data_IF_036677465925
#
_entry.id   IF_036677465925
#
_cell.length_a   1.000
_cell.length_b   1.000
_cell.length_c   1.000
_cell.angle_alpha   90.00
_cell.angle_beta   90.00
_cell.angle_gamma   90.00
#
_symmetry.space_group_name_H-M   'P 1'
#
loop_
_entity.id
_entity.type
_entity.pdbx_description
1 polymer ?
#
# COMPACT_ATOMS: atom_id res chain seq x y z
N UNK A 1 31.52 -17.40 -16.26
CA UNK A 1 30.91 -16.61 -15.47
C UNK A 1 31.93 -15.25 -15.17
N UNK A 2 31.22 -13.97 -15.61
CA UNK A 2 31.97 -12.73 -15.31
C UNK A 2 31.69 -12.61 -13.73
N UNK A 3 32.77 -11.63 -13.17
CA UNK A 3 32.98 -11.21 -11.69
C UNK A 3 31.59 -10.56 -11.83
N UNK A 4 31.01 -9.65 -12.15
CA UNK A 4 29.77 -8.79 -12.44
C UNK A 4 28.57 -9.56 -12.54
N UNK A 5 28.59 -11.06 -13.09
CA UNK A 5 27.44 -12.25 -12.90
C UNK A 5 27.59 -12.34 -11.67
N UNK A 6 28.46 -13.24 -11.35
CA UNK A 6 28.71 -13.97 -10.09
C UNK A 6 28.29 -12.93 -8.76
N UNK A 7 28.81 -11.55 -8.67
CA UNK A 7 27.98 -10.43 -7.90
C UNK A 7 26.61 -10.65 -7.59
N UNK A 8 25.92 -10.40 -9.25
CA UNK A 8 24.85 -10.54 -9.19
C UNK A 8 24.18 -11.29 -8.76
N UNK A 9 24.17 -12.45 -8.98
CA UNK A 9 23.95 -13.57 -8.53
C UNK A 9 24.31 -14.02 -6.86
N UNK A 10 25.19 -13.19 -6.59
CA UNK A 10 25.58 -13.28 -4.72
C UNK A 10 24.42 -12.46 -4.58
N UNK A 11 23.91 -11.10 -4.91
CA UNK A 11 23.13 -10.33 -4.73
C UNK A 11 21.57 -10.79 -4.19
N UNK A 12 21.03 -11.71 -5.87
CA UNK A 12 19.99 -12.34 -5.71
C UNK A 12 20.05 -13.45 -3.90
N UNK A 13 20.67 -14.02 -4.59
CA UNK A 13 20.61 -15.07 -3.38
C UNK A 13 20.77 -14.60 -2.12
N UNK A 14 21.44 -13.46 -1.63
CA UNK A 14 21.18 -12.77 -0.29
C UNK A 14 19.92 -12.54 0.12
N UNK A 15 19.03 -11.90 -1.05
CA UNK A 15 17.55 -11.00 -0.88
C UNK A 15 16.86 -12.47 -0.91
N UNK A 16 16.93 -13.30 -1.09
CA UNK A 16 16.17 -14.85 -1.46
C UNK A 16 16.42 -15.09 0.06
N UNK A 17 17.61 -15.69 0.17
CA UNK A 17 17.95 -16.31 1.40
C UNK A 17 17.29 -15.22 3.13
N UNK A 18 17.52 -14.11 2.73
CA UNK A 18 16.62 -12.94 3.69
C UNK A 18 15.10 -13.58 3.70
N UNK A 19 14.45 -13.36 2.72
CA UNK A 19 13.12 -13.66 2.57
C UNK A 19 12.48 -15.09 3.07
N UNK A 20 13.37 -16.36 2.71
CA UNK A 20 13.31 -17.81 3.00
C UNK A 20 13.36 -17.84 4.86
N UNK A 21 14.26 -16.78 5.11
CA UNK A 21 14.52 -17.16 6.70
C UNK A 21 13.11 -16.84 7.69
N UNK A 22 12.37 -16.64 7.65
CA UNK A 22 10.97 -16.37 8.06
C UNK A 22 10.43 -16.84 7.28
N UNK A 23 8.46 -17.44 8.41
CA UNK A 23 7.57 -16.94 7.73
C UNK A 23 6.80 -16.56 6.89
N UNK A 24 5.90 -16.66 6.54
CA UNK A 24 5.33 -15.51 5.92
C UNK A 24 4.51 -14.52 6.53
N UNK A 25 3.76 -13.51 6.24
CA UNK A 25 3.16 -12.30 7.11
C UNK A 25 1.60 -13.18 7.42
N UNK A 26 1.41 -12.43 8.56
CA UNK A 26 0.13 -13.30 8.94
C UNK A 26 -0.96 -13.02 8.18
N UNK A 27 -2.22 -13.71 8.71
CA UNK A 27 -3.57 -13.79 7.85
C UNK A 27 -3.82 -13.10 9.08
N UNK A 28 -5.17 -12.24 9.81
CA UNK A 28 -5.92 -12.20 11.02
C UNK A 28 -7.32 -12.05 10.53
N UNK A 29 -7.63 -12.99 10.99
CA UNK A 29 -9.35 -13.13 11.16
C UNK A 29 -10.00 -11.92 12.15
N UNK A 30 -10.70 -10.89 11.31
CA UNK A 30 -11.68 -9.85 12.04
C UNK A 30 -13.01 -10.36 12.52
N UNK A 31 -13.42 -10.61 13.39
CA UNK A 31 -14.83 -10.66 13.58
C UNK A 31 -15.92 -9.35 13.86
N UNK A 32 -16.63 -9.44 12.97
CA UNK A 32 -17.43 -8.37 13.44
C UNK A 32 -19.42 -9.19 13.14
N UNK A 33 -19.36 -9.28 14.30
CA UNK A 33 -21.10 -10.14 14.45
C UNK A 33 -22.02 -9.54 13.39
N UNK A 34 -22.13 -8.51 13.30
CA UNK A 34 -23.00 -7.47 12.82
C UNK A 34 -23.12 -7.96 10.90
N UNK A 35 -22.10 -8.33 10.94
CA UNK A 35 -21.87 -9.23 9.72
C UNK A 35 -21.64 -10.38 9.16
N UNK A 36 -22.52 -11.53 10.19
CA UNK A 36 -22.90 -12.49 10.21
C UNK A 36 -22.78 -13.38 8.42
N UNK A 37 -22.03 -14.14 8.32
CA UNK A 37 -22.22 -15.01 6.89
C UNK A 37 -21.07 -14.37 5.81
N UNK A 38 -20.18 -13.39 6.45
CA UNK A 38 -19.02 -12.70 5.90
C UNK A 38 -17.83 -12.98 6.61
N UNK A 39 -17.10 -14.17 6.22
CA UNK A 39 -15.73 -13.71 6.75
C UNK A 39 -14.44 -12.69 6.70
N UNK A 40 -14.27 -11.89 7.66
CA UNK A 40 -13.50 -10.54 7.15
C UNK A 40 -11.76 -11.52 7.77
N UNK A 41 -10.63 -10.84 7.00
CA UNK A 41 -9.58 -11.11 7.23
C UNK A 41 -8.44 -9.74 6.52
N UNK A 42 -7.26 -9.67 7.48
CA UNK A 42 -6.15 -8.40 7.53
C UNK A 42 -5.03 -9.49 7.52
N UNK A 43 -4.48 -9.28 5.83
CA UNK A 43 -3.17 -9.70 5.26
C UNK A 43 -2.21 -8.71 6.14
N UNK A 44 -1.18 -9.22 7.23
CA UNK A 44 -0.18 -7.91 8.34
C UNK A 44 0.82 -7.78 7.79
N UNK A 45 0.93 -7.30 6.64
CA UNK A 45 1.76 -6.48 6.21
C UNK A 45 2.95 -5.69 6.92
N UNK A 46 2.70 -5.48 7.89
CA UNK A 46 3.26 -4.72 9.35
C UNK A 46 4.52 -5.07 9.82
N UNK A 47 4.46 -6.59 9.76
CA UNK A 47 5.36 -7.88 10.49
C UNK A 47 6.58 -7.83 10.00
N UNK A 48 6.36 -7.39 8.40
CA UNK A 48 8.03 -6.88 7.72
C UNK A 48 8.87 -6.52 8.56
N UNK A 49 10.26 -6.74 8.66
CA UNK A 49 11.63 -5.89 8.97
C UNK A 49 11.18 -4.73 8.60
N UNK A 50 10.83 -3.92 8.08
CA UNK A 50 10.93 -2.70 7.51
C UNK A 50 9.49 -2.27 7.84
N UNK A 51 8.46 -2.87 8.55
CA UNK A 51 7.29 -2.41 9.88
C UNK A 51 6.25 -2.11 8.24
N UNK A 52 6.38 -2.22 6.70
CA UNK A 52 5.07 -2.45 5.63
C UNK A 52 5.16 -3.75 4.57
N UNK A 53 4.48 -3.46 3.75
CA UNK A 53 3.93 -3.93 2.51
C UNK A 53 4.46 -3.22 1.82
N UNK A 54 5.51 -2.28 1.87
CA UNK A 54 6.60 -1.77 0.87
C UNK A 54 8.19 -2.46 1.21
N UNK A 55 8.05 -3.26 2.18
CA UNK A 55 9.00 -4.62 1.75
C UNK A 55 9.20 -5.54 0.74
N UNK A 56 7.96 -5.62 0.53
CA UNK A 56 7.75 -7.01 -0.87
C UNK A 56 7.65 -6.04 -1.93
N UNK A 57 7.69 -4.75 -2.17
CA UNK A 57 7.62 -3.78 -2.85
C UNK A 57 9.58 -3.98 -3.50
N UNK A 58 9.91 -3.27 -2.39
CA UNK A 58 11.90 -2.72 -2.42
C UNK A 58 12.16 -4.04 -2.64
N UNK A 59 11.82 -5.41 -2.22
CA UNK A 59 12.53 -6.52 -2.61
C UNK A 59 12.13 -6.75 -3.99
N UNK A 60 10.73 -6.90 -4.61
CA UNK A 60 10.78 -6.66 -6.47
C UNK A 60 11.56 -5.88 -7.09
N UNK A 61 11.96 -4.65 -6.37
CA UNK A 61 12.15 -3.43 -7.96
C UNK A 61 13.98 -3.94 -7.51
N UNK A 62 14.20 -4.32 -6.70
CA UNK A 62 15.83 -4.67 -6.58
C UNK A 62 15.90 -5.95 -7.45
N UNK A 63 15.16 -7.02 -7.07
CA UNK A 63 15.14 -8.30 -7.89
C UNK A 63 15.35 -7.93 -9.46
N UNK A 64 14.26 -7.29 -10.03
CA UNK A 64 14.08 -7.02 -11.29
C UNK A 64 14.85 -6.00 -11.55
N UNK A 65 15.88 -5.26 -11.05
CA UNK A 65 17.09 -4.04 -11.40
C UNK A 65 17.92 -4.96 -11.42
N UNK A 66 18.53 -6.29 -10.51
CA UNK A 66 19.23 -6.93 -10.80
C UNK A 66 19.04 -7.63 -11.88
N UNK A 67 18.13 -8.49 -12.13
CA UNK A 67 17.97 -9.00 -13.21
C UNK A 67 17.83 -8.60 -14.17
N UNK A 68 17.41 -7.42 -14.63
CA UNK A 68 17.60 -6.25 -16.23
C UNK A 68 19.00 -5.50 -16.06
N UNK A 69 20.17 -5.87 -15.11
CA UNK A 69 21.56 -5.36 -15.25
C UNK A 69 21.59 -4.08 -15.03
N UNK A 70 20.47 -3.33 -14.06
CA UNK A 70 20.84 -1.99 -14.05
C UNK A 70 21.32 -1.76 -12.22
N UNK A 71 21.63 -2.71 -11.89
CA UNK A 71 22.08 -2.07 -10.16
C UNK A 71 23.20 -3.85 -10.26
N UNK A 72 24.40 -3.32 -10.54
CA UNK A 72 25.67 -3.86 -10.24
C UNK A 72 26.60 -3.89 -9.06
N UNK A 73 27.60 -4.37 -8.48
CA UNK A 73 28.70 -3.97 -7.35
C UNK A 73 29.07 -2.47 -7.46
N UNK A 74 28.65 -1.47 -6.21
CA UNK A 74 28.67 -0.66 -6.39
C UNK A 74 27.89 0.56 -6.83
N UNK A 75 26.73 0.25 -7.12
CA UNK A 75 25.92 1.42 -7.74
C UNK A 75 25.46 1.56 -6.79
N UNK A 76 25.03 3.15 -6.79
CA UNK A 76 24.18 4.63 -5.77
C UNK A 76 23.05 3.62 -5.83
N UNK A 77 22.06 2.97 -5.49
CA UNK A 77 20.27 3.35 -5.45
C UNK A 77 20.04 4.67 -4.90
N UNK A 78 18.97 5.21 -6.08
CA UNK A 78 17.81 6.33 -5.52
C UNK A 78 16.32 5.95 -5.82
N UNK A 79 15.81 6.61 -4.72
CA UNK A 79 14.39 6.68 -4.93
C UNK A 79 13.87 7.99 -4.30
N UNK A 80 12.60 8.39 -5.24
CA UNK A 80 11.77 9.69 -4.67
C UNK A 80 10.76 9.20 -3.71
N UNK A 81 11.18 8.96 -2.64
CA UNK A 81 10.36 8.73 -1.40
C UNK A 81 10.75 9.22 -0.11
N UNK A 82 9.82 9.55 1.03
CA UNK A 82 10.45 9.87 2.10
C UNK A 82 9.40 9.07 3.09
N UNK A 83 8.84 8.25 2.72
CA UNK A 83 8.14 7.14 3.73
C UNK A 83 8.83 5.88 3.52
N UNK A 84 8.14 4.78 3.74
CA UNK A 84 7.99 3.26 3.85
C UNK A 84 8.56 2.51 2.37
N UNK A 85 8.78 3.28 1.66
CA UNK A 85 9.69 2.69 0.36
C UNK A 85 10.73 3.18 0.45
N UNK A 86 11.35 4.48 0.89
CA UNK A 86 12.97 4.53 0.75
C UNK A 86 13.14 3.95 1.87
N UNK A 87 12.57 3.95 2.93
CA UNK A 87 12.90 2.65 4.38
C UNK A 87 13.36 1.09 3.86
N UNK A 88 12.63 0.52 3.10
CA UNK A 88 12.52 -0.52 2.17
C UNK A 88 13.30 -0.68 1.91
N UNK A 89 14.20 0.37 0.86
CA UNK A 89 14.99 0.14 -0.41
C UNK A 89 16.59 0.50 0.50
N UNK A 90 16.39 1.19 1.51
CA UNK A 90 17.64 1.69 2.26
C UNK A 90 17.73 0.08 3.13
N UNK A 91 17.39 -0.45 3.36
CA UNK A 91 17.19 -1.76 4.03
C UNK A 91 18.09 -3.19 2.85
N UNK A 92 17.41 -2.85 1.59
CA UNK A 92 18.22 -3.84 0.95
C UNK A 92 19.16 -3.07 -0.10
N UNK A 93 19.59 -1.92 0.10
CA UNK A 93 20.61 -1.37 -0.46
C UNK A 93 21.62 -2.10 1.17
N UNK A 94 21.39 -1.43 1.90
CA UNK A 94 22.44 -2.07 2.87
C UNK A 94 22.54 -3.62 3.10
N UNK A 95 21.36 -4.24 3.37
CA UNK A 95 21.80 -5.62 2.82
C UNK A 95 23.09 -6.16 1.56
N UNK A 96 23.02 -5.39 0.85
CA UNK A 96 23.48 -5.88 -0.43
C UNK A 96 24.77 -5.28 -0.36
N UNK A 97 25.29 -4.02 0.44
CA UNK A 97 26.23 -3.32 0.40
C UNK A 97 26.57 -2.27 -0.19
N UNK A 98 25.54 -1.41 -0.56
CA UNK A 98 25.01 -0.85 -1.78
C UNK A 98 24.71 0.74 -1.05
N UNK A 99 25.19 2.20 -1.39
CA UNK A 99 24.75 2.79 -1.05
C UNK A 99 23.55 3.23 -1.72
N UNK A 100 22.85 4.25 -0.66
CA UNK A 100 21.20 4.42 -1.06
C UNK A 100 20.91 5.72 -0.66
N UNK A 101 20.51 6.63 -1.13
CA UNK A 101 19.70 8.16 -1.32
C UNK A 101 18.34 8.24 -1.61
N UNK A 102 17.16 8.18 -0.48
CA UNK A 102 16.34 8.67 -0.57
C UNK A 102 16.48 10.40 -1.06
N UNK A 103 15.47 10.73 -2.01
CA UNK A 103 15.28 11.99 -2.82
C UNK A 103 13.92 12.56 -1.93
N UNK A 104 14.03 13.31 -1.11
CA UNK A 104 13.00 13.72 -0.32
C UNK A 104 12.49 15.23 -0.04
N UNK A 105 11.28 16.17 -0.20
CA UNK A 105 10.79 17.36 0.19
C UNK A 105 12.27 17.79 1.57
N UNK A 106 12.58 18.96 1.44
CA UNK A 106 13.02 19.88 3.02
C UNK A 106 12.31 19.66 3.98
N UNK A 107 10.63 19.90 3.75
CA UNK A 107 10.03 19.94 5.20
C UNK A 107 9.80 18.31 5.62
N UNK A 108 10.36 17.72 5.00
CA UNK A 108 10.00 16.33 5.54
C UNK A 108 10.40 16.21 7.27
N UNK A 109 9.81 15.45 7.93
CA UNK A 109 10.03 15.58 9.65
C UNK A 109 11.53 14.93 9.62
N UNK A 110 12.20 15.45 10.38
CA UNK A 110 12.73 14.42 11.15
C UNK A 110 12.63 13.19 11.63
N UNK A 111 11.48 12.57 12.31
CA UNK A 111 11.75 10.90 12.27
C UNK A 111 11.55 9.97 10.79
N UNK A 112 11.17 10.57 10.11
CA UNK A 112 10.75 10.48 8.65
C UNK A 112 12.87 10.23 8.19
N UNK A 113 13.10 11.28 8.31
CA UNK A 113 14.68 10.93 7.92
C UNK A 113 15.48 10.14 8.79
N UNK A 114 15.42 9.79 9.95
CA UNK A 114 15.78 9.33 10.92
C UNK A 114 15.58 7.79 10.39
N UNK A 115 14.31 7.35 10.40
CA UNK A 115 14.11 6.03 9.89
C UNK A 115 14.60 5.41 8.72
N UNK A 116 15.11 6.14 7.63
CA UNK A 116 15.83 6.18 6.81
C UNK A 116 16.98 5.83 6.29
N UNK A 117 17.87 6.63 7.87
CA UNK A 117 19.10 6.78 8.37
C UNK A 117 19.37 5.66 9.24
N UNK A 118 18.47 5.23 10.16
CA UNK A 118 18.77 4.02 10.97
C UNK A 118 19.00 2.56 9.62
N UNK A 119 18.60 2.62 8.68
CA UNK A 119 18.32 1.08 7.81
C UNK A 119 20.14 2.02 6.89
N UNK A 120 20.65 2.91 6.92
CA UNK A 120 21.68 3.01 6.91
C UNK A 120 21.75 4.15 5.21
N UNK A 121 20.55 4.26 5.03
CA UNK A 121 20.29 5.54 3.61
C UNK A 121 20.60 6.87 4.21
N UNK A 122 21.05 7.70 3.13
CA UNK A 122 21.38 9.08 3.24
C UNK A 122 19.92 9.89 2.25
N UNK A 123 19.63 11.28 3.10
CA UNK A 123 18.84 12.05 2.27
C UNK A 123 19.45 13.24 1.57
N UNK A 124 18.77 13.46 0.17
CA UNK A 124 19.23 14.51 -0.63
C UNK A 124 17.99 15.41 -0.48
N UNK A 125 17.84 16.54 0.07
CA UNK A 125 16.72 17.38 0.30
C UNK A 125 16.29 18.61 -1.02
N UNK A 126 14.88 18.69 -1.26
CA UNK A 126 14.57 19.55 -2.49
C UNK A 126 14.26 20.30 -2.22
N UNK A 127 14.04 21.52 -2.63
CA UNK A 127 13.00 22.44 -2.26
C UNK A 127 11.61 22.20 -2.77
N UNK A 128 11.43 21.60 -3.30
CA UNK A 128 10.38 21.81 -4.50
C UNK A 128 9.65 20.13 -4.86
N UNK A 129 8.58 19.75 -4.07
CA UNK A 129 7.97 18.38 -4.54
C UNK A 129 8.30 17.93 -6.37
N UNK A 130 7.52 18.95 -6.96
CA UNK A 130 7.86 18.71 -8.34
C UNK A 130 9.07 18.40 -8.67
N UNK A 131 10.34 18.79 -8.15
CA UNK A 131 11.61 18.56 -8.74
C UNK A 131 12.31 17.07 -8.35
N UNK A 132 11.46 16.75 -7.29
CA UNK A 132 11.97 15.21 -6.62
C UNK A 132 12.32 14.17 -7.49
N UNK A 133 11.46 14.15 -9.21
CA UNK A 133 11.84 12.88 -10.44
C UNK A 133 13.06 13.44 -10.66
N UNK A 134 13.27 14.58 -11.22
CA UNK A 134 14.02 15.17 -12.00
C UNK A 134 15.50 15.44 -11.04
N UNK A 135 14.99 15.35 -9.83
CA UNK A 135 16.65 15.53 -8.79
C UNK A 135 17.17 14.04 -8.72
N UNK A 136 15.98 13.06 -8.83
CA UNK A 136 16.52 11.42 -8.79
C UNK A 136 17.39 11.01 -9.94
N UNK A 137 16.60 11.78 -11.16
CA UNK A 137 17.40 11.19 -12.39
C UNK A 137 19.19 11.99 -12.83
N UNK A 138 18.99 13.04 -12.27
CA UNK A 138 20.20 13.95 -11.91
C UNK A 138 21.52 13.39 -11.13
N UNK A 139 20.78 12.89 -9.75
CA UNK A 139 21.57 12.45 -8.89
C UNK A 139 22.25 10.61 -9.53
N UNK A 140 21.17 10.27 -10.22
CA UNK A 140 21.55 8.76 -10.91
C UNK A 140 22.66 8.81 -12.10
N UNK A 141 22.21 9.88 -13.05
CA UNK A 141 23.47 10.33 -13.43
C UNK A 141 24.56 10.62 -13.00
N UNK A 142 24.50 11.75 -12.50
CA UNK A 142 26.06 12.32 -11.17
C UNK A 142 26.87 10.70 -10.60
N UNK A 143 26.33 9.90 -10.55
CA UNK A 143 26.84 8.98 -9.55
C UNK A 143 27.01 7.53 -10.06
N UNK A 144 26.09 7.65 -11.73
CA UNK A 144 26.50 6.49 -12.30
C UNK A 144 25.52 4.98 -11.46
N UNK A 145 24.54 5.75 -11.23
CA UNK A 145 23.41 4.61 -10.21
C UNK A 145 22.24 4.21 -11.09
N UNK A 146 21.35 4.12 -9.89
CA UNK A 146 20.03 3.82 -10.54
C UNK A 146 18.98 4.25 -9.69
N UNK A 147 18.10 4.80 -10.35
CA UNK A 147 16.82 5.52 -9.88
C UNK A 147 15.97 4.19 -10.17
N UNK A 148 15.60 3.92 -9.29
CA UNK A 148 14.29 2.68 -8.70
C UNK A 148 12.80 3.14 -9.05
N UNK A 149 12.38 4.15 -9.15
CA UNK A 149 11.18 4.67 -9.95
C UNK A 149 10.26 3.88 -9.71
N UNK A 150 9.84 3.48 -8.47
CA UNK A 150 8.49 2.63 -7.84
C UNK A 150 7.03 3.06 -8.70
N UNK A 151 6.19 4.56 -9.22
CA UNK A 151 5.94 4.76 -9.59
C UNK A 151 5.51 4.25 -11.02
N UNK A 152 6.75 4.34 -11.87
CA UNK A 152 6.92 3.51 -13.18
C UNK A 152 7.19 2.01 -13.17
N UNK A 153 7.98 1.23 -12.04
CA UNK A 153 8.09 0.03 -12.25
C UNK A 153 7.22 -0.62 -11.03
N UNK A 154 6.76 -0.69 -9.98
CA UNK A 154 6.02 -1.50 -9.04
C UNK A 154 5.27 -2.10 -9.87
N UNK A 155 4.20 -2.55 -10.83
CA UNK A 155 3.21 -3.10 -11.04
C UNK A 155 4.17 -4.68 -12.25
N UNK A 156 5.35 -4.13 -12.59
CA UNK A 156 5.89 -4.65 -13.26
C UNK A 156 7.22 -5.20 -13.15
N UNK A 157 7.47 -4.84 -11.53
CA UNK A 157 8.81 -5.68 -11.10
C UNK A 157 8.37 -6.42 -10.56
N UNK A 158 6.50 -6.56 -9.77
CA UNK A 158 6.36 -7.68 -9.27
C UNK A 158 5.98 -8.90 -10.11
N UNK A 159 7.05 -9.89 -9.76
CA UNK A 159 6.25 -11.42 -10.44
C UNK A 159 5.18 -12.08 -9.74
N UNK A 160 4.14 -11.05 -10.37
CA UNK A 160 2.98 -11.90 -9.85
C UNK A 160 2.40 -13.15 -10.04
N UNK A 161 2.86 -13.66 -10.87
CA UNK A 161 2.71 -15.30 -10.98
C UNK A 161 2.75 -16.25 -9.70
N UNK A 162 4.24 -15.58 -9.16
CA UNK A 162 5.08 -16.50 -7.76
C UNK A 162 5.92 -15.93 -7.17
N UNK A 163 6.76 -16.24 -6.69
CA UNK A 163 8.02 -15.54 -5.86
C UNK A 163 7.14 -14.99 -4.78
N UNK A 164 6.27 -16.07 -4.12
CA UNK A 164 5.37 -15.26 -2.77
C UNK A 164 5.13 -13.63 -2.68
N UNK A 165 4.70 -13.05 -3.88
CA UNK A 165 3.88 -12.01 -4.41
C UNK A 165 2.63 -12.34 -2.70
N UNK A 166 2.26 -10.64 -2.75
CA UNK A 166 1.26 -10.80 -1.90
C UNK A 166 -0.51 -11.51 -2.15
N UNK A 167 -0.30 -11.61 -3.64
CA UNK A 167 -1.49 -12.27 -3.83
C UNK A 167 -1.40 -13.91 -3.79
N UNK A 168 -0.31 -14.74 -3.86
CA UNK A 168 -0.10 -15.73 -3.66
C UNK A 168 -0.16 -16.09 -2.25
N UNK A 169 0.68 -15.11 -1.24
CA UNK A 169 1.02 -15.21 -0.11
C UNK A 169 -1.05 -15.94 0.61
N UNK A 170 -1.71 -14.50 -0.34
CA UNK A 170 -3.21 -14.32 1.17
C UNK A 170 -3.80 -15.60 0.31
N UNK A 171 -3.71 -16.12 -1.05
CA UNK A 171 -4.62 -17.30 -1.61
C UNK A 171 -3.94 -18.20 -0.75
N UNK A 172 -2.83 -19.07 -0.33
CA UNK A 172 -2.22 -19.83 0.13
C UNK A 172 -2.75 -19.77 1.42
N UNK A 173 -2.50 -18.81 2.07
CA UNK A 173 -3.31 -18.80 3.73
C UNK A 173 -4.85 -19.25 3.79
N UNK A 174 -5.27 -18.47 2.54
CA UNK A 174 -7.10 -18.42 2.91
C UNK A 174 -7.51 -20.09 2.25
N UNK A 175 -6.62 -20.86 1.76
CA UNK A 175 -7.17 -22.21 1.36
C UNK A 175 -7.10 -23.45 2.68
N UNK A 176 -7.09 -22.57 3.97
CA UNK A 176 -7.08 -23.45 5.20
C UNK A 176 -8.57 -22.99 5.72
N UNK A 177 -8.83 -22.03 5.15
CA UNK A 177 -10.17 -20.98 5.36
C UNK A 177 -11.41 -21.76 5.51
N UNK A 178 -12.64 -21.08 5.95
CA UNK A 178 -14.16 -21.55 6.13
C UNK A 178 -14.04 -21.35 4.42
N UNK A 179 -13.88 -20.24 4.00
CA UNK A 179 -14.28 -19.50 2.47
C UNK A 179 -12.97 -19.16 2.00
N UNK A 180 -12.35 -20.10 1.58
CA UNK A 180 -11.12 -20.16 0.76
C UNK A 180 -10.49 -19.82 -0.44
N UNK A 181 -11.45 -19.17 -1.15
CA UNK A 181 -11.34 -18.17 -2.13
C UNK A 181 -11.84 -17.13 -1.57
N UNK A 182 -11.52 -15.99 -1.78
CA UNK A 182 -12.05 -14.20 -1.75
C UNK A 182 -12.92 -14.29 -2.29
N UNK A 183 -14.57 -13.95 -2.01
CA UNK A 183 -15.08 -13.30 -2.71
C UNK A 183 -14.64 -11.82 -3.37
N UNK A 184 -13.71 -11.09 -2.53
CA UNK A 184 -13.35 -9.95 -2.68
C UNK A 184 -11.61 -9.56 -1.79
N UNK A 185 -10.91 -9.03 -2.85
CA UNK A 185 -9.53 -8.75 -1.77
C UNK A 185 -9.51 -6.63 -2.31
N UNK A 186 -9.81 -6.52 -0.84
CA UNK A 186 -9.59 -4.62 -1.16
C UNK A 186 -8.78 -4.23 -0.38
N UNK A 187 -8.10 -3.15 -1.52
CA UNK A 187 -6.26 -2.27 -1.07
C UNK A 187 -6.57 -0.76 -1.37
N UNK A 188 -5.53 -0.28 -0.97
CA UNK A 188 -5.98 1.18 -1.31
C UNK A 188 -4.41 1.81 -2.36
N UNK A 189 -4.80 2.50 -3.48
CA UNK A 189 -3.58 2.55 -4.29
C UNK A 189 -2.61 3.83 -4.04
N UNK A 190 -1.77 3.31 -4.00
CA UNK A 190 -0.48 4.15 -3.34
C UNK A 190 0.05 4.36 -4.91
N UNK A 191 0.81 3.36 -6.02
CA UNK A 191 1.35 3.35 -6.99
C UNK A 191 0.61 2.57 -7.81
N UNK A 192 -0.67 2.10 -7.21
CA UNK A 192 -1.38 0.90 -7.71
C UNK A 192 -0.40 -0.86 -8.05
N UNK A 193 0.32 -0.64 -8.02
CA UNK A 193 1.30 -2.11 -7.63
C UNK A 193 0.51 -3.05 -7.54
N UNK A 194 0.05 -2.99 -6.10
CA UNK A 194 -0.78 -4.16 -5.19
C UNK A 194 -1.82 -4.52 -6.21
N UNK A 195 -2.81 -3.75 -6.29
CA UNK A 195 -3.82 -3.90 -7.40
C UNK A 195 -3.82 -4.66 -8.26
N UNK A 196 -2.76 -4.17 -9.34
CA UNK A 196 -2.49 -5.14 -10.26
C UNK A 196 -2.16 -6.38 -10.07
N UNK A 197 -1.39 -6.82 -8.98
CA UNK A 197 -1.11 -7.90 -8.81
C UNK A 197 -1.63 -8.86 -8.34
N UNK A 198 -2.74 -8.70 -7.59
CA UNK A 198 -4.08 -9.29 -6.83
C UNK A 198 -4.46 -9.21 -8.26
N UNK A 199 -5.37 -8.30 -9.05
CA UNK A 199 -5.87 -9.21 -10.25
C UNK A 199 -5.77 -9.23 -11.05
N UNK A 200 -4.26 -9.68 -11.44
CA UNK A 200 -3.69 -10.57 -12.56
C UNK A 200 -3.11 -11.70 -12.27
N UNK A 201 -2.96 -12.08 -10.41
CA UNK A 201 -2.50 -13.75 -10.53
C UNK A 201 -4.61 -14.25 -9.88
N UNK A 202 -5.61 -13.38 -9.03
CA UNK A 202 -7.02 -13.89 -9.41
C UNK A 202 -7.42 -14.16 -10.66
N UNK A 203 -6.81 -13.11 -12.02
CA UNK A 203 -7.42 -14.13 -13.41
C UNK A 203 -6.48 -14.93 -14.10
N UNK A 204 -5.06 -14.88 -13.66
CA UNK A 204 -4.21 -15.98 -14.00
C UNK A 204 -4.54 -17.23 -13.36
N UNK A 205 -5.04 -17.30 -12.30
CA UNK A 205 -5.85 -18.50 -11.18
C UNK A 205 -6.66 -19.13 -11.66
N UNK A 206 -7.58 -18.67 -12.41
CA UNK A 206 -9.19 -18.65 -12.32
C UNK A 206 -10.24 -18.60 -11.51
N UNK A 207 -9.87 -17.52 -10.59
CA UNK A 207 -10.44 -17.34 -9.54
C UNK A 207 -11.53 -16.67 -9.66
N UNK A 208 -12.67 -16.55 -9.17
CA UNK A 208 -13.53 -15.56 -9.07
C UNK A 208 -13.58 -14.36 -7.73
N UNK A 209 -12.65 -14.22 -7.44
CA UNK A 209 -12.32 -13.29 -6.52
C UNK A 209 -11.82 -11.91 -7.51
N UNK A 210 -12.91 -10.62 -6.63
CA UNK A 210 -12.78 -9.43 -7.16
C UNK A 210 -12.09 -8.52 -6.36
N UNK A 211 -11.59 -7.59 -6.95
CA UNK A 211 -10.59 -6.61 -6.56
C UNK A 211 -10.90 -4.95 -6.56
N UNK A 212 -11.38 -4.97 -5.18
CA UNK A 212 -11.91 -3.20 -4.67
C UNK A 212 -10.80 -2.18 -4.39
N UNK A 213 -10.61 -1.40 -4.88
CA UNK A 213 -9.58 -0.40 -4.51
C UNK A 213 -10.71 1.05 -4.11
N UNK A 214 -9.88 0.92 -2.19
CA UNK A 214 -10.32 2.26 -1.74
C UNK A 214 -9.49 3.47 -1.69
N UNK A 215 -9.88 4.31 -2.12
CA UNK A 215 -9.36 5.55 -2.92
C UNK A 215 -10.04 6.75 -1.93
N UNK A 216 -8.43 7.58 -1.09
CA UNK A 216 -8.82 8.75 -0.43
C UNK A 216 -9.63 9.51 -1.31
N UNK A 217 -10.51 10.74 -0.50
CA UNK A 217 -11.01 11.84 -1.29
C UNK A 217 -10.54 12.79 -1.87
N UNK A 218 -9.11 13.05 -1.79
CA UNK A 218 -7.87 14.03 -2.56
C UNK A 218 -7.32 12.77 -3.37
N UNK A 219 -7.98 12.52 -4.06
CA UNK A 219 -6.70 11.46 -4.86
C UNK A 219 -7.49 10.94 -6.64
N UNK A 220 -6.61 11.54 -7.33
CA UNK A 220 -6.70 11.01 -8.87
C UNK A 220 -7.32 9.18 -8.89
N UNK A 221 -7.36 8.96 -8.77
CA UNK A 221 -7.13 7.49 -8.90
C UNK A 221 -8.73 7.22 -9.18
N UNK A 222 -9.57 7.51 -8.17
CA UNK A 222 -10.70 6.97 -8.43
C UNK A 222 -11.43 7.73 -9.68
N UNK A 223 -10.99 8.98 -10.23
CA UNK A 223 -11.25 9.56 -11.52
C UNK A 223 -10.56 8.91 -13.07
N UNK A 224 -9.35 9.09 -12.24
CA UNK A 224 -8.58 8.06 -13.63
C UNK A 224 -9.79 6.51 -14.05
N UNK A 225 -9.82 5.75 -13.11
CA UNK A 225 -10.49 4.31 -12.73
C UNK A 225 -11.59 4.62 -13.92
N UNK A 226 -12.74 5.72 -13.62
CA UNK A 226 -13.62 6.47 -14.09
C UNK A 226 -13.55 6.94 -15.86
N UNK A 227 -11.86 6.84 -16.22
CA UNK A 227 -12.20 7.85 -17.44
C UNK A 227 -12.50 9.16 -16.79
N UNK A 228 -12.44 9.58 -16.26
CA UNK A 228 -12.97 11.25 -16.13
C UNK A 228 -11.32 12.04 -16.05
N UNK A 229 -10.57 11.51 -15.00
CA UNK A 229 -9.57 12.50 -15.23
C UNK A 229 -8.98 12.64 -16.12
N UNK A 230 -8.13 14.37 -15.94
CA UNK A 230 -7.77 15.27 -16.99
C UNK A 230 -6.96 15.74 -16.43
N UNK A 231 -5.33 15.89 -17.21
CA UNK A 231 -4.15 16.38 -16.88
C UNK A 231 -4.07 17.73 -16.58
N UNK A 232 -5.74 19.13 -17.35
CA UNK A 232 -5.56 20.24 -17.23
C UNK A 232 -6.47 20.66 -15.92
N UNK A 233 -6.81 19.44 -15.23
CA UNK A 233 -7.93 19.87 -14.11
C UNK A 233 -6.56 20.42 -12.81
N UNK A 234 -6.97 21.02 -12.58
CA UNK A 234 -6.31 21.81 -10.64
C UNK A 234 -5.92 20.78 -9.95
N UNK A 235 -4.82 20.98 -9.88
CA UNK A 235 -3.68 19.95 -9.09
C UNK A 235 -4.22 20.05 -7.77
N UNK A 236 -4.79 18.32 -6.94
CA UNK A 236 -5.36 18.07 -6.44
C UNK A 236 -4.38 17.90 -5.50
N UNK A 237 -4.54 18.74 -4.16
CA UNK A 237 -3.31 18.98 -2.65
C UNK A 237 -2.71 17.56 -2.14
N UNK A 238 -3.06 16.12 -2.80
CA UNK A 238 -3.01 14.81 -2.27
C UNK A 238 -3.67 14.54 -1.12
N UNK A 239 -3.99 13.56 -0.81
CA UNK A 239 -3.97 12.76 0.41
C UNK A 239 -3.59 13.19 1.59
N UNK A 240 -4.52 13.29 2.79
CA UNK A 240 -3.84 13.11 4.43
C UNK A 240 -3.79 12.03 4.91
N UNK A 241 -3.96 10.93 3.62
CA UNK A 241 -3.72 9.35 4.35
C UNK A 241 -2.35 9.03 3.71
N UNK A 242 -1.46 9.07 4.68
CA UNK A 242 0.06 8.61 3.76
C UNK A 242 -0.26 7.44 3.28
N UNK A 243 1.30 7.46 2.43
CA UNK A 243 1.18 6.24 1.35
C UNK A 243 0.10 5.72 0.26
N UNK A 244 -0.75 6.35 0.22
CA UNK A 244 -1.75 5.86 -0.64
C UNK A 244 -2.50 7.38 -1.52
N UNK A 245 -2.91 7.25 -2.23
CA UNK A 245 -3.82 8.92 -2.93
C UNK A 245 -2.39 9.86 -3.59
N UNK A 246 -2.96 9.87 -4.69
CA UNK A 246 -2.06 10.97 -5.43
C UNK A 246 -2.49 11.83 -6.40
N UNK A 247 -1.84 12.97 -6.59
CA UNK A 247 -2.39 14.11 -7.30
C UNK A 247 -2.39 14.25 -8.82
N UNK A 248 -2.04 12.67 -9.25
CA UNK A 248 -2.11 12.12 -10.76
C UNK A 248 -2.12 10.90 -10.94
N UNK A 249 -2.26 9.87 -11.98
CA UNK A 249 -2.37 8.61 -12.13
C UNK A 249 -1.21 8.24 -12.21
N UNK A 250 -0.35 7.48 -11.76
CA UNK A 250 1.03 6.57 -11.86
C UNK A 250 0.76 5.47 -12.82
N UNK A 251 2.15 5.55 -13.46
CA UNK A 251 2.23 4.77 -14.49
C UNK A 251 1.78 2.92 -14.17
N UNK A 252 2.42 2.53 -12.96
CA UNK A 252 1.71 1.78 -12.40
C UNK A 252 -0.06 1.33 -11.85
N UNK A 253 -0.37 2.33 -12.10
CA UNK A 253 -1.64 1.90 -11.83
C UNK A 253 -2.72 1.53 -12.99
N UNK A 254 -3.29 0.20 -12.91
CA UNK A 254 -3.52 -0.65 -14.08
C UNK A 254 -4.81 -0.30 -13.98
N UNK A 255 -5.95 0.17 -14.43
CA UNK A 255 -7.51 0.18 -13.74
C UNK A 255 -8.08 -1.17 -14.73
N UNK A 256 -7.91 -1.46 -15.40
CA UNK A 256 -8.30 -3.31 -15.69
C UNK A 256 -8.12 -4.34 -15.02
N UNK A 257 -7.32 -3.85 -13.86
CA UNK A 257 -7.03 -4.90 -12.69
C UNK A 257 -7.88 -4.96 -11.62
N UNK A 258 -8.38 -3.79 -11.99
CA UNK A 258 -9.93 -3.51 -10.76
C UNK A 258 -10.82 -3.44 -11.36
N UNK A 259 -11.81 -4.31 -10.03
CA UNK A 259 -13.50 -4.86 -10.56
C UNK A 259 -14.26 -3.56 -10.16
N UNK A 260 -13.88 -2.95 -9.01
CA UNK A 260 -14.52 -1.81 -8.44
C UNK A 260 -13.64 -0.69 -7.70
N UNK A 261 -13.81 0.19 -7.61
CA UNK A 261 -13.46 1.69 -6.79
C UNK A 261 -14.38 2.38 -6.12
N UNK A 262 -13.81 2.61 -4.57
CA UNK A 262 -14.65 3.60 -3.22
C UNK A 262 -13.65 4.75 -3.20
N UNK A 263 -14.37 5.50 -3.45
CA UNK A 263 -13.73 7.12 -2.88
C UNK A 263 -14.35 7.44 -1.15
N UNK A 264 -13.43 7.37 -0.54
CA UNK A 264 -13.26 8.00 0.81
C UNK A 264 -12.93 8.21 1.32
N UNK A 265 -13.90 9.09 2.08
CA UNK A 265 -13.95 10.46 3.35
C UNK A 265 -12.29 9.64 3.85
N UNK A 266 -11.15 11.08 4.23
CA UNK A 266 -10.44 11.33 5.21
C UNK A 266 -11.03 10.81 6.57
N UNK A 267 -11.80 11.61 7.32
CA UNK A 267 -12.69 11.33 7.91
C UNK A 267 -13.26 9.60 8.40
N UNK A 268 -13.57 9.18 7.57
CA UNK A 268 -14.08 7.56 7.89
C UNK A 268 -13.12 6.47 7.97
N UNK A 269 -12.04 6.81 6.58
CA UNK A 269 -10.90 6.27 6.76
C UNK A 269 -10.32 6.23 8.49
N UNK A 270 -9.94 7.62 8.86
CA UNK A 270 -9.48 7.44 10.31
C UNK A 270 -10.35 6.76 11.35
N UNK A 271 -11.50 6.87 11.62
CA UNK A 271 -13.02 6.31 11.93
C UNK A 271 -12.36 4.70 11.94
N UNK A 272 -12.44 4.27 10.51
CA UNK A 272 -11.87 2.41 10.36
C UNK A 272 -10.47 2.39 11.03
N UNK A 273 -10.04 3.00 10.91
CA UNK A 273 -8.37 2.59 11.16
C UNK A 273 -8.39 2.42 12.86
N UNK A 274 -9.33 3.69 13.55
CA UNK A 274 -9.18 3.44 14.89
C UNK A 274 -10.01 2.26 15.65
N UNK A 275 -11.18 2.18 14.49
CA UNK A 275 -11.81 0.60 14.94
C UNK A 275 -11.00 -0.58 14.74
N UNK A 276 -10.24 -0.72 13.61
CA UNK A 276 -9.10 -1.85 13.62
C UNK A 276 -8.70 -2.11 14.77
N UNK A 277 -7.95 -0.86 14.73
CA UNK A 277 -6.87 -0.78 15.72
C UNK A 277 -7.49 -1.18 17.37
N UNK A 278 -8.48 -0.80 17.85
CA UNK A 278 -9.24 -1.12 18.95
C UNK A 278 -9.54 -2.78 18.79
N UNK A 279 -9.49 -3.37 17.69
CA UNK A 279 -9.86 -4.98 17.39
C UNK A 279 -8.61 -5.71 17.50
N UNK A 280 -8.00 -4.98 17.50
CA UNK A 280 -6.34 -5.71 17.11
C UNK A 280 -5.53 -5.84 18.51
N UNK A 281 -6.15 -4.89 19.24
CA UNK A 281 -5.08 -3.77 20.24
C UNK A 281 -3.44 -3.50 20.25
N UNK A 282 -3.83 -3.14 18.69
CA UNK A 282 -2.52 -2.17 18.55
C UNK A 282 -2.68 -1.42 17.54
N UNK A 283 -1.74 -0.43 17.49
CA UNK A 283 -2.14 0.45 16.17
C UNK A 283 -1.64 0.55 15.07
N UNK A 284 -2.20 0.80 13.83
CA UNK A 284 -1.95 0.43 12.21
C UNK A 284 -2.35 1.44 11.77
N UNK A 285 -1.67 1.77 10.40
CA UNK A 285 -1.55 3.08 9.63
C UNK A 285 -2.95 3.35 8.98
N UNK A 286 -2.91 4.56 8.61
CA UNK A 286 -4.42 5.17 7.95
C UNK A 286 -4.41 4.43 6.64
N UNK A 287 -3.71 4.24 5.97
CA UNK A 287 -4.58 3.20 4.54
C UNK A 287 -4.99 2.05 4.95
N UNK A 288 -4.83 1.31 6.03
CA UNK A 288 -5.38 0.22 6.54
C UNK A 288 -7.26 0.45 7.34
N UNK A 289 -6.82 1.63 7.44
CA UNK A 289 -8.34 2.30 7.89
C UNK A 289 -8.88 2.55 5.86
N UNK A 290 -8.57 3.19 5.40
CA UNK A 290 -9.29 3.78 3.97
C UNK A 290 -9.23 1.90 3.30
N UNK A 291 -8.53 1.26 3.10
CA UNK A 291 -8.88 -0.06 3.11
C UNK A 291 -10.06 -0.73 3.72
N UNK A 292 -9.85 -1.06 4.98
CA UNK A 292 -10.90 -0.97 5.76
C UNK A 292 -12.86 -0.67 5.87
N UNK A 293 -12.69 0.83 5.10
CA UNK A 293 -13.63 1.49 4.84
C UNK A 293 -14.37 0.60 3.54
N UNK A 294 -13.40 0.56 2.47
CA UNK A 294 -13.89 -0.45 1.56
C UNK A 294 -14.48 -1.92 1.88
N UNK A 295 -13.85 -2.58 2.78
CA UNK A 295 -14.55 -3.81 3.29
C UNK A 295 -15.59 -3.51 4.36
N UNK A 296 -15.89 -2.83 5.28
CA UNK A 296 -17.32 -2.71 5.56
C UNK A 296 -18.44 -2.35 4.76
N UNK A 297 -18.04 -1.11 3.69
CA UNK A 297 -18.41 -1.24 2.82
C UNK A 297 -19.11 -2.08 2.16
N UNK A 298 -18.35 -3.72 1.63
CA UNK A 298 -18.75 -5.02 0.75
C UNK A 298 -19.40 -5.56 1.94
N UNK A 299 -18.84 -5.90 3.16
CA UNK A 299 -19.35 -6.98 3.99
C UNK A 299 -20.77 -6.32 4.44
N UNK A 300 -21.49 -5.22 4.24
CA UNK A 300 -22.58 -4.59 4.51
C UNK A 300 -23.39 -5.02 3.55
N UNK A 301 -22.96 -4.51 2.48
CA UNK A 301 -23.51 -5.05 0.87
C UNK A 301 -24.04 -6.33 0.98
N UNK A 302 -22.97 -7.25 1.31
CA UNK A 302 -23.46 -8.60 1.16
C UNK A 302 -24.14 -9.23 1.60
N UNK A 303 -24.05 -8.61 3.27
CA UNK A 303 -25.12 -9.18 4.12
C UNK A 303 -26.48 -8.56 3.53
N UNK A 304 -27.04 -7.54 3.17
CA UNK A 304 -27.87 -7.12 2.56
C UNK A 304 -28.46 -7.99 1.34
N UNK A 305 -27.54 -8.31 0.91
CA UNK A 305 -28.11 -9.72 -0.75
C UNK A 305 -27.62 -10.87 -0.25
N UNK A 306 -28.02 -10.87 1.41
CA UNK A 306 -27.86 -12.71 1.83
C UNK A 306 -26.83 -13.06 1.19
N UNK A 307 -25.48 -12.51 0.78
CA UNK A 307 -24.41 -13.49 -0.02
C UNK A 307 -23.63 -13.70 1.30
N UNK A 308 -22.84 -14.74 1.21
CA UNK A 308 -21.91 -15.23 2.18
C UNK A 308 -20.40 -15.45 1.33
N UNK A 309 -19.11 -15.55 2.33
CA UNK A 309 -17.87 -15.50 1.49
C UNK A 309 -16.69 -14.90 2.64
N UNK A 310 -15.88 -14.82 1.66
CA UNK A 310 -15.12 -13.67 2.43
C UNK A 310 -14.07 -12.86 1.90
N UNK A 311 -13.83 -11.62 2.86
CA UNK A 311 -13.20 -10.34 2.55
C UNK A 311 -11.79 -10.40 2.53
N UNK A 312 -10.50 -10.18 1.71
CA UNK A 312 -9.06 -9.85 2.76
C UNK A 312 -8.73 -8.37 2.19
N UNK A 313 -8.66 -8.13 3.31
CA UNK A 313 -7.55 -6.65 3.09
C UNK A 313 -6.43 -6.63 3.62
N UNK A 314 -5.57 -5.32 3.41
CA UNK A 314 -4.14 -5.61 3.56
C UNK A 314 -4.09 -4.45 4.73
N UNK A 315 -3.43 -4.93 6.28
CA UNK A 315 -2.93 -3.91 7.22
C UNK A 315 -2.01 -3.96 6.78
N UNK A 316 -1.18 -2.54 6.22
CA UNK A 316 -0.27 -2.06 5.25
C UNK A 316 1.05 -2.07 6.16
N UNK A 317 0.83 -0.63 7.37
CA UNK A 317 1.77 -0.97 7.80
C UNK A 317 1.49 -0.68 9.44
N UNK A 318 2.54 -0.54 10.77
CA UNK A 318 2.33 -0.17 11.98
C UNK A 318 2.15 1.06 12.26
N UNK A 319 1.26 1.50 13.06
CA UNK A 319 0.65 2.64 13.55
C UNK A 319 1.22 3.14 14.42
N UNK A 320 2.96 2.77 14.62
CA UNK A 320 3.49 3.67 15.93
C UNK A 320 3.84 4.83 15.13
N UNK A 321 4.11 4.62 13.97
CA UNK A 321 4.96 6.08 13.43
C UNK A 321 3.77 7.30 13.12
N UNK A 322 2.62 6.94 13.47
CA UNK A 322 1.63 8.10 13.52
C UNK A 322 1.46 8.74 14.71
N UNK A 323 2.19 8.23 15.87
CA UNK A 323 1.44 8.72 16.83
C UNK A 323 1.74 10.47 17.36
N UNK A 324 2.33 11.31 16.27
CA UNK A 324 2.34 12.66 16.16
C UNK A 324 1.25 13.15 15.08
N UNK A 325 0.79 12.24 14.95
CA UNK A 325 -0.60 12.96 13.54
C UNK A 325 -1.91 11.63 13.88
N UNK A 326 -2.73 10.67 13.24
CA UNK A 326 -3.50 10.11 13.18
C UNK A 326 -4.20 9.65 15.05
N UNK A 327 -3.01 9.39 15.84
CA UNK A 327 -3.09 8.86 17.14
C UNK A 327 -2.95 10.61 18.47
N UNK A 328 -3.31 11.60 17.65
CA UNK A 328 -3.14 12.44 18.59
C UNK A 328 -4.67 13.56 18.16
N UNK A 329 -5.36 13.93 19.33
CA UNK A 329 -6.37 14.82 19.43
C UNK A 329 -5.80 16.25 18.90
N UNK A 330 -4.95 16.80 19.19
CA UNK A 330 -4.58 17.79 18.41
C UNK A 330 -4.40 18.44 16.68
N UNK A 331 -3.56 16.80 16.25
CA UNK A 331 -3.54 16.69 14.85
C UNK A 331 -5.15 16.79 14.53
N UNK A 332 -5.88 15.99 14.97
CA UNK A 332 -7.71 16.19 14.61
C UNK A 332 -8.30 17.81 14.69
N UNK A 333 -8.07 18.25 15.19
CA UNK A 333 -8.93 19.95 15.36
C UNK A 333 -7.47 20.65 14.71
N UNK A 334 -6.60 20.60 14.34
CA UNK A 334 -5.58 21.09 13.19
C UNK A 334 -5.65 21.22 12.12
N UNK A 335 -6.85 19.60 11.53
CA UNK A 335 -6.80 19.21 10.12
C UNK A 335 -8.40 19.73 9.93
N UNK A 336 -9.25 19.80 10.96
CA UNK A 336 -10.65 20.27 11.20
C UNK A 336 -11.63 19.22 10.96
N UNK A 337 -10.97 17.73 11.25
CA UNK A 337 -11.73 16.65 11.54
C UNK A 337 -12.29 15.86 12.76
N UNK A 338 -14.10 16.10 12.84
CA UNK A 338 -14.35 15.43 14.11
C UNK A 338 -14.82 14.48 13.74
N UNK A 339 -13.46 13.52 14.80
CA UNK A 339 -12.89 12.32 14.36
C UNK A 339 -14.27 11.78 15.21
N UNK A 340 -15.11 12.18 16.48
CA UNK A 340 -16.20 12.07 17.14
C UNK A 340 -17.31 11.32 16.20
N UNK A 341 -17.16 12.01 15.62
CA UNK A 341 -19.06 12.10 14.38
C UNK A 341 -18.42 11.27 13.47
N UNK A 342 -17.50 11.18 13.12
CA UNK A 342 -16.76 9.65 11.79
C UNK A 342 -16.97 8.41 12.83
N UNK A 343 -16.07 8.27 13.89
CA UNK A 343 -16.18 7.16 14.96
C UNK A 343 -18.09 6.64 14.98
N UNK A 344 -18.59 7.69 15.36
CA UNK A 344 -20.02 7.29 15.77
C UNK A 344 -21.11 7.09 14.19
N UNK A 345 -20.53 7.50 13.37
CA UNK A 345 -21.22 7.07 11.90
C UNK A 345 -20.93 5.86 11.21
N UNK A 346 -19.78 5.78 11.44
CA UNK A 346 -18.55 4.09 11.52
C UNK A 346 -19.94 3.14 12.80
N UNK A 347 -19.70 3.23 14.00
CA UNK A 347 -20.61 2.60 14.01
C UNK A 347 -22.26 2.19 14.02
N UNK A 348 -23.07 3.44 13.77
CA UNK A 348 -24.20 3.43 13.21
C UNK A 348 -24.21 2.26 11.89
N UNK A 349 -23.47 2.85 11.01
CA UNK A 349 -23.12 1.88 9.86
C UNK A 349 -22.92 0.22 9.89
N UNK A 350 -22.18 0.12 10.75
CA UNK A 350 -21.55 -1.46 11.08
C UNK A 350 -22.96 -1.67 11.77
N UNK A 351 -23.91 -1.34 12.55
CA UNK A 351 -25.09 -2.07 13.13
C UNK A 351 -26.11 -1.57 12.24
N UNK A 352 -26.03 -1.45 11.01
CA UNK A 352 -27.24 -1.46 10.18
C UNK A 352 -28.04 0.25 10.02
N UNK A 353 -27.87 1.24 11.16
CA UNK A 353 -28.88 1.92 11.11
C UNK A 353 -28.29 3.17 10.47
N UNK A 354 -27.42 3.29 9.33
CA UNK A 354 -26.95 4.75 8.96
C UNK A 354 -27.09 3.63 7.44
N UNK A 355 -27.63 4.73 6.18
CA UNK A 355 -27.75 4.35 4.80
C UNK A 355 -26.48 4.78 3.91
N UNK A 356 -25.81 4.16 2.91
CA UNK A 356 -24.62 4.15 2.71
C UNK A 356 -24.20 5.06 1.91
N UNK A 357 -25.51 5.90 1.61
CA UNK A 357 -25.24 7.51 1.04
C UNK A 357 -24.81 8.18 1.83
N UNK A 358 -25.39 8.02 3.46
CA UNK A 358 -24.75 9.10 4.36
C UNK A 358 -23.43 9.51 4.80
N UNK A 359 -22.67 8.04 4.16
CA UNK A 359 -21.38 7.95 4.29
C UNK A 359 -20.34 8.75 3.40
N UNK A 360 -20.88 9.40 2.49
CA UNK A 360 -20.08 10.33 1.52
C UNK A 360 -19.34 9.43 0.86
N UNK A 361 -19.24 8.58 0.50
CA UNK A 361 -18.54 7.38 -0.25
C UNK A 361 -19.38 7.29 -1.52
N UNK A 362 -18.60 7.88 -2.71
CA UNK A 362 -18.93 7.49 -3.92
C UNK A 362 -18.14 6.34 -4.27
N UNK A 363 -19.07 5.46 -5.61
CA UNK A 363 -18.30 4.33 -5.77
C UNK A 363 -18.85 4.08 -7.44
N UNK A 364 -17.54 3.21 -8.33
CA UNK A 364 -17.69 3.06 -9.61
C UNK A 364 -17.23 1.45 -9.35
N UNK A 365 -18.15 1.12 -10.58
CA UNK A 365 -18.14 -0.58 -10.70
C UNK A 365 -18.92 -1.40 -10.17
N UNK A 366 -18.75 -2.64 -10.55
CA UNK A 366 -20.09 -3.95 -9.91
C UNK A 366 -19.57 -4.19 -8.29
N UNK A 367 -20.12 -3.57 -8.03
CA UNK A 367 -20.00 -4.79 -6.68
C UNK A 367 -21.07 -5.57 -6.18
N UNK A 368 -21.46 -5.72 -7.16
CA UNK A 368 -22.22 -7.20 -7.06
C UNK A 368 -21.91 -8.40 -6.77
#
# INVERSE_FOLDING_TARGET
>A
MTQERMWVASAIRRIEADFNRSADTHLIPVNIPEFEGVDIYLKDESSHPTGSLKHRLARSLFLYSLANGWLHSGSTVIEASSGSTAVSEAYFARLLGLPFIAVIPANTSPEKIAAIEFQGGRCHLVKKACDLHSASLRLAQDTGGHFMDQFTYAERATDWRANNNIAQSIFTQMAQEPEPVPAWIVCSPGTGGTAATLGRYARYRGHDTRILCADPEVSAFFDAYRGMWSADAAPLQGSRIEGIGRPSPEASFIPHCIDAMVKVPDGFSLACMRYVAAKLGRRVGGSTGTSFAGVVTLARRMKEEGRRGSIVTILCDSGERYGHSYYNEDWYRQNAIDIASWDEKLSRFIAGKLPFDDLGIAHHGAMQ
#
